data_IF_484918005280
#
_entry.id   IF_484918005280
#
_cell.length_a   1.000
_cell.length_b   1.000
_cell.length_c   1.000
_cell.angle_alpha   90.00
_cell.angle_beta   90.00
_cell.angle_gamma   90.00
#
_symmetry.space_group_name_H-M   'P 1'
#
loop_
_entity.id
_entity.type
_entity.pdbx_description
1 polymer ?
#
# COMPACT_ATOMS: atom_id res chain seq x y z
N UNK A 1 -12.86 2.44 -16.61
CA UNK A 1 -12.33 3.42 -15.92
C UNK A 1 -12.62 3.07 -14.37
N UNK A 2 -11.62 2.46 -13.27
CA UNK A 2 -12.02 2.13 -12.38
C UNK A 2 -10.57 2.15 -11.01
N UNK A 3 -11.16 2.70 -9.82
CA UNK A 3 -9.68 2.90 -8.87
C UNK A 3 -10.02 1.69 -7.85
N UNK A 4 -9.68 1.05 -6.92
CA UNK A 4 -9.79 0.72 -5.58
C UNK A 4 -9.02 1.13 -4.90
N UNK A 5 -9.28 1.37 -3.51
CA UNK A 5 -8.55 2.17 -2.54
C UNK A 5 -8.88 0.51 -1.51
N UNK A 6 -7.74 0.69 -0.59
CA UNK A 6 -7.98 0.02 1.08
C UNK A 6 -7.14 0.91 2.19
N UNK A 7 -7.94 0.98 2.96
CA UNK A 7 -7.15 1.83 4.64
C UNK A 7 -6.93 0.71 5.34
N UNK A 8 -5.96 1.00 6.11
CA UNK A 8 -5.07 0.06 7.05
C UNK A 8 -4.55 0.86 8.46
N UNK A 9 -5.52 0.57 9.47
CA UNK A 9 -5.02 1.43 10.62
C UNK A 9 -4.61 -0.14 11.50
N UNK A 10 -2.84 0.02 11.72
CA UNK A 10 -1.65 -1.36 12.17
C UNK A 10 -1.39 -0.33 12.84
N UNK A 11 -0.48 -1.27 14.02
CA UNK A 11 0.13 -0.87 15.06
C UNK A 11 1.24 -0.05 14.69
N UNK A 12 2.16 0.40 15.23
CA UNK A 12 3.34 1.60 14.73
C UNK A 12 4.67 0.71 14.93
N UNK A 13 4.65 -0.95 15.46
CA UNK A 13 5.67 -1.89 15.25
C UNK A 13 5.10 -2.93 14.21
N UNK A 14 3.88 -2.55 13.31
CA UNK A 14 3.78 -3.51 12.33
C UNK A 14 4.69 -3.65 11.03
N UNK A 15 5.26 -4.48 11.06
CA UNK A 15 6.26 -4.76 9.36
C UNK A 15 6.01 -4.26 8.20
N UNK A 16 5.09 -4.08 7.71
CA UNK A 16 3.93 -2.80 6.46
C UNK A 16 4.57 -1.97 6.66
N UNK A 17 5.19 -1.28 7.80
CA UNK A 17 5.73 0.47 8.38
C UNK A 17 7.11 0.36 7.96
N UNK A 18 8.14 -1.06 8.07
CA UNK A 18 9.07 -1.18 7.91
C UNK A 18 9.34 -1.04 5.99
N UNK A 19 8.12 -1.60 5.47
CA UNK A 19 8.99 -1.08 4.33
C UNK A 19 8.31 -0.11 3.81
N UNK A 20 7.41 0.74 4.14
CA UNK A 20 6.69 2.14 4.10
C UNK A 20 8.68 3.08 4.21
N UNK A 21 9.43 3.01 5.25
CA UNK A 21 10.16 3.41 5.81
C UNK A 21 11.43 3.01 4.96
N UNK A 22 11.70 1.93 4.45
CA UNK A 22 13.05 1.46 3.66
C UNK A 22 12.50 2.03 2.29
N UNK A 23 11.36 2.63 2.09
CA UNK A 23 11.31 3.42 0.75
C UNK A 23 10.68 4.70 0.69
N UNK A 24 11.06 5.49 1.89
CA UNK A 24 10.86 7.15 2.22
C UNK A 24 9.13 7.44 1.93
N UNK A 25 8.81 6.36 2.38
CA UNK A 25 6.87 6.89 2.64
C UNK A 25 6.49 7.27 3.91
N UNK A 26 6.17 8.51 4.02
CA UNK A 26 5.80 8.46 5.39
C UNK A 26 4.41 7.60 5.84
N UNK A 27 4.64 7.00 7.05
CA UNK A 27 4.00 5.66 7.74
C UNK A 27 3.24 6.64 9.19
N UNK A 28 3.31 7.88 9.44
CA UNK A 28 2.82 8.47 10.96
C UNK A 28 1.49 8.24 10.79
N UNK A 29 0.47 7.45 10.20
CA UNK A 29 -1.03 7.56 9.81
C UNK A 29 -1.37 6.13 9.57
N UNK A 30 -2.90 6.19 8.92
CA UNK A 30 -2.86 5.29 8.16
C UNK A 30 -2.16 4.35 6.92
N UNK A 31 -2.35 3.04 6.78
CA UNK A 31 -1.80 3.09 5.08
C UNK A 31 -2.77 2.94 4.29
N UNK A 32 -2.57 3.92 3.38
CA UNK A 32 -3.17 3.93 2.08
C UNK A 32 -2.61 2.69 1.08
N UNK A 33 -3.58 1.83 0.69
CA UNK A 33 -3.60 1.44 -0.67
C UNK A 33 -4.17 1.73 -2.13
N UNK A 34 -3.68 2.33 -3.13
CA UNK A 34 -4.63 2.85 -4.46
C UNK A 34 -4.16 2.53 -5.79
N UNK A 35 -5.12 1.38 -6.21
CA UNK A 35 -4.29 0.43 -7.42
C UNK A 35 -5.92 1.62 -8.48
N UNK A 36 -4.93 2.40 -9.35
CA UNK A 36 -6.12 2.74 -10.70
C UNK A 36 -5.61 2.45 -12.02
N UNK A 37 -7.28 1.59 -12.52
CA UNK A 37 -6.80 1.39 -13.97
C UNK A 37 -7.21 2.31 -15.18
N UNK A 38 -6.36 3.17 -15.89
CA UNK A 38 -6.75 3.72 -16.73
C UNK A 38 -7.48 3.15 -17.93
N UNK A 39 -8.17 3.85 -18.55
CA UNK A 39 -8.69 3.74 -20.35
C UNK A 39 -8.32 2.74 -21.35
N UNK A 40 -6.53 3.07 -21.48
CA UNK A 40 -5.64 2.17 -22.20
C UNK A 40 -5.36 1.27 -21.35
N UNK A 41 -5.86 0.47 -20.10
CA UNK A 41 -5.28 -0.53 -19.81
C UNK A 41 -3.72 -0.94 -19.06
N UNK A 42 -3.45 0.23 -18.86
CA UNK A 42 -2.49 0.60 -17.57
C UNK A 42 -3.01 0.84 -16.28
N UNK A 43 -1.97 0.12 -15.18
CA UNK A 43 -2.23 0.31 -14.02
C UNK A 43 -1.27 1.18 -13.11
N UNK A 44 -2.08 1.93 -12.47
CA UNK A 44 -0.97 2.68 -11.46
C UNK A 44 -1.22 2.13 -10.31
N UNK A 45 0.01 2.75 -9.32
CA UNK A 45 -0.21 2.06 -8.13
C UNK A 45 0.07 3.72 -7.23
N UNK A 46 -0.35 3.51 -5.57
CA UNK A 46 -0.08 4.44 -5.18
C UNK A 46 0.09 3.87 -3.32
N UNK A 47 1.12 4.12 -2.51
CA UNK A 47 1.24 3.91 -1.70
C UNK A 47 1.44 5.18 -0.22
N UNK A 48 0.17 5.39 0.15
CA UNK A 48 -0.12 6.87 0.99
C UNK A 48 -0.07 7.90 0.18
N UNK A 49 -0.69 8.11 -0.83
CA UNK A 49 -0.77 9.11 -1.83
C UNK A 49 0.66 9.12 -2.62
N UNK A 50 1.78 8.63 -2.24
CA UNK A 50 2.72 8.94 -3.03
C UNK A 50 3.04 7.65 -4.58
N UNK A 51 2.84 8.10 -5.99
CA UNK A 51 3.01 6.92 -6.88
C UNK A 51 4.32 5.97 -6.08
N UNK A 52 3.70 4.86 -6.66
CA UNK A 52 5.06 3.17 -6.20
C UNK A 52 4.95 2.40 -6.99
N UNK A 53 5.66 1.29 -6.69
CA UNK A 53 5.74 0.24 -7.50
C UNK A 53 4.36 -0.80 -7.30
N UNK A 54 4.26 -1.21 -8.53
CA UNK A 54 2.96 -2.78 -8.59
C UNK A 54 4.12 -3.45 -7.34
N UNK A 55 5.56 -3.85 -7.37
CA UNK A 55 6.31 -4.50 -6.06
C UNK A 55 5.75 -4.04 -5.05
N UNK A 56 6.38 -3.28 -4.54
CA UNK A 56 6.19 -2.45 -3.27
C UNK A 56 4.62 -2.70 -2.91
N UNK A 57 3.50 -2.38 -3.63
CA UNK A 57 2.40 -2.74 -3.00
C UNK A 57 1.86 -4.31 -2.68
N UNK A 58 2.52 -5.05 -3.32
CA UNK A 58 2.77 -6.61 -3.07
C UNK A 58 2.77 -7.16 -1.86
N UNK A 59 4.07 -6.25 -1.91
CA UNK A 59 4.92 -6.53 -0.25
C UNK A 59 4.47 -5.75 0.40
N UNK A 60 3.55 -5.07 0.58
CA UNK A 60 2.74 -3.77 1.99
C UNK A 60 2.03 -4.99 2.22
N UNK A 61 1.07 -5.42 0.91
CA UNK A 61 -0.28 -5.97 1.02
C UNK A 61 -0.12 -7.38 1.55
N UNK A 62 0.98 -8.23 1.39
CA UNK A 62 1.18 -9.12 1.90
C UNK A 62 1.55 -8.83 3.54
N UNK A 63 1.94 -8.56 3.51
CA UNK A 63 2.37 -7.72 5.30
C UNK A 63 1.22 -7.85 5.99
N UNK A 64 0.34 -6.88 5.36
CA UNK A 64 -1.00 -6.67 5.87
C UNK A 64 -1.76 -7.94 6.13
N UNK A 65 -2.16 -8.51 5.15
CA UNK A 65 -3.00 -9.83 5.63
C UNK A 65 -2.10 -10.79 6.42
N UNK A 66 -1.12 -11.27 6.51
CA UNK A 66 -0.24 -11.99 7.29
C UNK A 66 -0.79 -11.60 8.71
N UNK A 67 -0.68 -10.57 8.83
CA UNK A 67 -1.04 -10.57 10.38
C UNK A 67 -2.64 -10.39 10.91
N UNK A 68 -3.51 -10.50 9.60
CA UNK A 68 -4.92 -10.73 10.21
C UNK A 68 -5.52 -11.78 10.12
N UNK A 69 -4.75 -12.62 9.79
CA UNK A 69 -5.25 -14.11 9.00
C UNK A 69 -4.82 -15.01 9.94
N UNK A 70 -4.33 -15.13 11.24
CA UNK A 70 -4.73 -16.23 12.25
C UNK A 70 -5.36 -16.11 13.20
#
# INVERSE_FOLDING_TARGET
>A
QGQVIAVFDVPRNHPARALLAENDIEDDGDIILRRVQTGDGRTRVFVNDQPSSVTLMRDVGRALVEIHGQ
#
